data_IF_699688387639
#
_entry.id   IF_699688387639
#
_cell.length_a   1.000
_cell.length_b   1.000
_cell.length_c   1.000
_cell.angle_alpha   90.00
_cell.angle_beta   90.00
_cell.angle_gamma   90.00
#
_symmetry.space_group_name_H-M   'P 1'
#
loop_
_entity.id
_entity.type
_entity.pdbx_description
1 polymer ?
#
# COMPACT_ATOMS: atom_id res chain seq x y z
N UNK A 1 3.27 -0.14 0.88
CA UNK A 1 2.65 -1.27 1.81
C UNK A 1 3.17 -0.87 3.19
N UNK A 2 2.22 -0.97 3.95
CA UNK A 2 2.20 -1.92 5.25
C UNK A 2 2.92 -3.46 5.41
N UNK A 3 4.00 -3.85 5.91
CA UNK A 3 4.27 -5.03 6.07
C UNK A 3 3.41 -5.68 6.27
N UNK A 4 2.57 -6.47 7.39
CA UNK A 4 1.30 -6.80 7.55
C UNK A 4 0.22 -6.76 6.35
N UNK A 5 0.03 -5.47 4.94
CA UNK A 5 -0.71 -5.87 4.04
C UNK A 5 -0.30 -6.96 3.41
N UNK A 6 0.97 -7.23 2.98
CA UNK A 6 1.54 -7.49 1.97
C UNK A 6 1.79 -8.93 2.30
N UNK A 7 1.92 -9.55 3.47
CA UNK A 7 1.84 -10.52 3.67
C UNK A 7 0.76 -11.53 4.09
N UNK A 8 -0.54 -10.66 4.10
CA UNK A 8 -1.77 -10.91 4.35
C UNK A 8 -2.21 -11.45 2.57
N UNK A 9 -1.70 -10.29 1.61
CA UNK A 9 -2.36 -10.56 0.06
C UNK A 9 -1.14 -11.91 -0.54
N UNK A 10 -0.05 -11.95 0.36
CA UNK A 10 1.10 -13.08 0.11
C UNK A 10 0.05 -14.46 0.45
N UNK A 11 -0.32 -14.57 1.88
CA UNK A 11 -0.89 -15.85 2.22
C UNK A 11 -2.36 -15.86 1.47
N UNK A 12 -2.96 -15.09 0.96
CA UNK A 12 -4.12 -15.09 0.19
C UNK A 12 -3.95 -15.73 -1.11
N UNK A 13 -2.44 -15.93 -1.85
CA UNK A 13 -2.04 -15.77 -3.13
C UNK A 13 -1.72 -17.27 -2.54
N UNK A 14 -1.25 -17.79 -1.92
CA UNK A 14 -0.54 -19.16 -1.22
C UNK A 14 -1.72 -20.31 -0.93
N UNK A 15 -2.83 -19.63 -0.17
CA UNK A 15 -3.91 -20.45 0.22
C UNK A 15 -4.47 -21.49 -0.11
N UNK A 16 -3.85 -22.92 0.25
CA UNK A 16 -4.32 -23.62 -0.14
C UNK A 16 -5.43 -24.50 0.98
N UNK A 17 -6.52 -24.88 0.12
CA UNK A 17 -7.42 -25.66 1.37
C UNK A 17 -6.92 -27.50 2.00
N UNK A 18 -7.45 -27.38 3.15
CA UNK A 18 -6.97 -28.58 3.33
C UNK A 18 -8.17 -29.45 3.23
N UNK A 19 -7.74 -30.19 2.19
CA UNK A 19 -8.93 -31.37 1.40
C UNK A 19 -9.35 -32.66 2.58
N UNK A 20 -10.11 -33.26 2.33
CA UNK A 20 -10.47 -34.47 2.39
C UNK A 20 -9.94 -35.66 1.23
N UNK A 21 -8.91 -35.95 1.56
CA UNK A 21 -8.64 -37.45 0.30
C UNK A 21 -7.51 -36.76 -0.87
N UNK A 22 -7.20 -37.20 -1.90
CA UNK A 22 -6.33 -37.08 -2.96
C UNK A 22 -6.60 -36.08 -3.94
N UNK A 23 -7.70 -35.09 -3.96
CA UNK A 23 -8.29 -34.84 -5.24
C UNK A 23 -9.45 -33.40 -4.16
N UNK A 24 -9.06 -32.27 -4.99
CA UNK A 24 -9.78 -31.25 -4.74
C UNK A 24 -11.29 -31.16 -5.23
N UNK A 25 -12.56 -30.53 -4.83
CA UNK A 25 -13.81 -30.13 -5.28
C UNK A 25 -13.69 -29.40 -6.40
N UNK A 26 -14.08 -29.51 -7.21
CA UNK A 26 -14.46 -27.97 -8.08
C UNK A 26 -14.89 -26.32 -7.66
N UNK A 27 -16.13 -26.66 -6.46
CA UNK A 27 -15.42 -25.33 -5.29
C UNK A 27 -14.70 -25.00 -4.73
N UNK A 28 -13.85 -25.79 -3.98
CA UNK A 28 -12.30 -25.81 -3.53
C UNK A 28 -11.37 -24.77 -4.73
N UNK A 29 -11.16 -25.25 -5.74
CA UNK A 29 -10.58 -25.07 -6.92
C UNK A 29 -11.09 -23.60 -7.03
N UNK A 30 -12.69 -23.75 -6.94
CA UNK A 30 -12.85 -21.92 -7.90
C UNK A 30 -12.60 -20.84 -6.24
N UNK A 31 -13.14 -21.36 -5.16
CA UNK A 31 -12.74 -20.63 -4.25
C UNK A 31 -11.39 -20.21 -4.25
N UNK A 32 -10.05 -20.82 -4.20
CA UNK A 32 -8.82 -20.81 -4.38
C UNK A 32 -8.82 -19.92 -5.11
N UNK A 33 -9.04 -20.01 -6.39
CA UNK A 33 -8.66 -18.88 -7.45
C UNK A 33 -8.94 -17.56 -7.05
N UNK A 34 -10.67 -17.63 -6.47
CA UNK A 34 -10.99 -16.38 -6.09
C UNK A 34 -10.35 -15.62 -5.18
N UNK A 35 -9.44 -16.35 -4.48
CA UNK A 35 -8.58 -15.63 -3.04
C UNK A 35 -7.67 -15.02 -4.12
N UNK A 36 -6.74 -15.78 -4.70
CA UNK A 36 -5.53 -15.65 -5.58
C UNK A 36 -6.00 -14.12 -6.29
N UNK A 37 -7.36 -14.33 -6.85
CA UNK A 37 -7.58 -12.57 -7.59
C UNK A 37 -7.49 -11.74 -7.00
N UNK A 38 -8.34 -11.82 -5.54
CA UNK A 38 -8.72 -10.83 -4.41
C UNK A 38 -7.51 -10.11 -4.08
N UNK A 39 -5.93 -11.19 -3.56
CA UNK A 39 -4.75 -11.07 -3.81
C UNK A 39 -3.88 -9.77 -4.51
N UNK A 40 -4.48 -10.29 -5.60
CA UNK A 40 -4.34 -9.21 -6.77
C UNK A 40 -4.42 -8.21 -6.98
N UNK A 41 -5.79 -7.72 -6.44
CA UNK A 41 -6.69 -6.65 -6.62
C UNK A 41 -5.91 -5.61 -5.21
N UNK A 42 -5.82 -6.98 -3.91
CA UNK A 42 -5.04 -5.91 -2.69
C UNK A 42 -3.54 -5.26 -3.33
N UNK A 43 -2.91 -5.98 -4.35
CA UNK A 43 -1.74 -5.55 -4.50
C UNK A 43 -1.39 -4.63 -5.37
N UNK A 44 -2.60 -4.12 -6.23
CA UNK A 44 -2.76 -3.29 -7.07
C UNK A 44 -3.05 -1.92 -6.58
N UNK A 45 -4.16 -2.26 -5.40
CA UNK A 45 -4.51 -0.90 -4.59
C UNK A 45 -3.58 -0.29 -3.67
N UNK A 46 -2.83 -1.12 -2.89
CA UNK A 46 -1.69 -0.66 -2.10
C UNK A 46 -0.64 -0.33 -3.06
N UNK A 47 -0.35 -0.46 -4.09
CA UNK A 47 0.92 0.40 -4.86
C UNK A 47 0.16 1.77 -5.58
N UNK A 48 -1.28 1.85 -6.06
CA UNK A 48 -1.65 2.84 -6.64
C UNK A 48 -1.55 4.12 -4.99
N UNK A 49 -1.72 3.30 -3.97
CA UNK A 49 -1.99 4.20 -3.08
C UNK A 49 -0.73 4.26 -2.47
N UNK A 50 0.59 3.65 -2.50
CA UNK A 50 1.73 4.26 -2.93
C UNK A 50 2.13 5.04 -3.22
N UNK A 51 1.76 4.71 -4.56
CA UNK A 51 2.29 6.16 -5.79
C UNK A 51 1.40 7.42 -5.30
N UNK A 52 0.10 7.47 -4.92
CA UNK A 52 -0.30 8.70 -4.05
C UNK A 52 0.15 9.52 -3.01
N UNK A 53 0.71 8.74 -2.16
CA UNK A 53 1.45 9.48 -1.24
C UNK A 53 2.99 9.84 -1.50
N UNK A 54 4.03 9.41 -2.63
CA UNK A 54 4.28 9.95 -3.13
C UNK A 54 4.33 10.90 -3.77
N UNK A 55 3.25 10.58 -4.67
CA UNK A 55 3.05 12.01 -5.58
C UNK A 55 2.21 13.78 -4.58
N UNK A 56 1.66 13.18 -3.42
CA UNK A 56 1.58 14.09 -2.38
C UNK A 56 2.61 14.64 -1.92
N UNK A 57 3.72 13.78 -1.66
CA UNK A 57 5.02 14.04 -0.65
C UNK A 57 5.58 15.00 -1.76
N UNK A 58 5.64 14.91 -3.05
CA UNK A 58 6.63 15.27 -4.04
C UNK A 58 6.04 17.07 -4.27
N UNK A 59 4.64 16.83 -4.64
CA UNK A 59 3.55 18.22 -5.07
C UNK A 59 3.37 19.07 -3.73
N UNK A 60 3.13 18.49 -2.59
CA UNK A 60 2.54 19.46 -1.82
C UNK A 60 3.60 19.23 -0.52
N UNK A 61 3.54 18.09 0.26
CA UNK A 61 4.68 17.76 1.31
C UNK A 61 6.12 18.92 1.40
N UNK A 62 6.94 18.38 0.09
CA UNK A 62 8.00 18.97 0.13
C UNK A 62 8.01 20.39 0.11
N UNK A 63 7.46 21.29 -1.07
CA UNK A 63 7.38 22.05 -1.17
C UNK A 63 6.87 23.07 -0.10
N UNK A 64 5.14 22.63 1.11
CA UNK A 64 5.48 23.46 1.76
C UNK A 64 6.32 23.22 2.93
N UNK A 65 6.78 21.99 2.91
CA UNK A 65 8.02 22.08 4.24
C UNK A 65 9.38 22.86 3.51
N UNK A 66 9.66 22.97 2.48
CA UNK A 66 10.43 23.94 1.97
C UNK A 66 10.04 25.34 2.22
N UNK A 67 8.97 25.93 1.99
CA UNK A 67 8.44 27.41 1.94
C UNK A 67 8.71 27.65 3.38
N UNK A 68 8.16 26.65 4.52
CA UNK A 68 7.92 26.99 5.92
C UNK A 68 9.53 27.17 6.45
N UNK A 69 10.48 26.40 6.18
CA UNK A 69 11.73 26.56 6.55
C UNK A 69 12.60 27.85 6.16
N UNK A 70 12.63 27.95 4.65
CA UNK A 70 13.22 29.07 3.73
C UNK A 70 13.07 30.50 4.07
N UNK A 71 11.45 30.65 3.86
CA UNK A 71 10.78 31.67 4.05
C UNK A 71 9.75 32.10 5.11
N UNK A 72 9.39 31.69 5.81
CA UNK A 72 8.72 31.86 7.17
C UNK A 72 10.32 31.84 8.05
N UNK A 73 10.75 31.04 7.75
CA UNK A 73 11.76 30.58 8.99
C UNK A 73 13.07 31.97 8.97
N UNK A 74 13.62 32.22 7.82
CA UNK A 74 13.93 33.69 7.67
C UNK A 74 13.59 35.20 7.49
N UNK A 75 12.24 34.89 7.73
CA UNK A 75 11.22 35.64 8.10
C UNK A 75 11.32 36.02 9.66
N UNK A 76 11.67 35.27 10.09
CA UNK A 76 11.17 35.17 11.36
C UNK A 76 13.23 35.82 11.99
N UNK A 77 13.57 35.26 11.73
CA UNK A 77 15.06 35.75 11.63
C UNK A 77 15.09 37.61 11.73
N UNK A 78 14.96 37.88 10.52
CA UNK A 78 15.06 39.63 10.38
C UNK A 78 13.99 40.20 10.78
N UNK A 79 12.90 39.58 11.59
CA UNK A 79 12.22 40.56 12.39
C UNK A 79 12.42 40.75 14.07
N UNK A 80 13.49 39.96 14.68
CA UNK A 80 14.42 40.12 15.61
C UNK A 80 15.74 41.18 15.18
N UNK A 81 15.69 41.49 14.76
CA UNK A 81 16.92 42.52 14.40
C UNK A 81 16.19 44.15 14.25
#
# INVERSE_FOLDING_TARGET
>A
MSSAKRKFAESLNEFKFQCIGDAETDDEICIARSLQEFAGVLKNLEDERTRMIENASDVLITPLERFRKEQIGAAKVNCFH
#
